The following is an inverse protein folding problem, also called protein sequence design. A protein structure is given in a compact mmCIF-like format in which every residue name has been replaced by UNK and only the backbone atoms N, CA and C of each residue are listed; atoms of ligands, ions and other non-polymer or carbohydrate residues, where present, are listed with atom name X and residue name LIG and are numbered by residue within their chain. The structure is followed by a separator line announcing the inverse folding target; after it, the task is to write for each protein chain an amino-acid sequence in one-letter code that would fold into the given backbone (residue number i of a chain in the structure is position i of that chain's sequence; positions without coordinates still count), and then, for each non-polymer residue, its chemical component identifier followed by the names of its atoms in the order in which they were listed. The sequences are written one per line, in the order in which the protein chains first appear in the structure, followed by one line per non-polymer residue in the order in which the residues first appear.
data_IF_919313504014
#
_entry.id   IF_919313504014
#
_cell.length_a   1.000
_cell.length_b   1.000
_cell.length_c   1.000
_cell.angle_alpha   90.00
_cell.angle_beta   90.00
_cell.angle_gamma   90.00
#
_symmetry.space_group_name_H-M   'P 1'
#
loop_
_entity.id
_entity.type
_entity.pdbx_description
1 polymer ?
#
# COMPACT_ATOMS: atom_id res chain seq x y z
N UNK A 1 15.66 3.94 -4.19
CA UNK A 1 14.92 2.74 -4.51
C UNK A 1 13.64 3.61 -4.95
N UNK A 2 12.98 3.14 -5.84
CA UNK A 2 11.66 3.70 -6.83
C UNK A 2 10.86 3.42 -6.04
N UNK A 3 9.97 4.87 -5.68
CA UNK A 3 8.53 4.73 -4.99
C UNK A 3 7.68 3.63 -5.86
N UNK A 4 7.58 3.13 -6.77
CA UNK A 4 6.62 2.94 -7.96
C UNK A 4 7.19 1.04 -7.70
N UNK A 5 8.37 0.61 -7.32
CA UNK A 5 8.68 -0.56 -7.63
C UNK A 5 7.66 -1.83 -7.06
N UNK A 6 7.15 -1.32 -6.47
CA UNK A 6 6.13 -2.40 -5.79
C UNK A 6 4.43 -1.64 -5.84
N UNK A 7 4.37 -0.77 -6.82
CA UNK A 7 3.27 -0.16 -7.10
C UNK A 7 2.27 -1.04 -8.08
N UNK A 8 0.98 -1.23 -7.66
CA UNK A 8 0.10 -2.14 -8.47
C UNK A 8 0.09 -3.78 -7.62
N UNK A 9 1.12 -3.98 -6.99
CA UNK A 9 1.22 -5.39 -6.22
C UNK A 9 0.13 -5.68 -5.30
N UNK A 10 0.09 -6.68 -4.57
CA UNK A 10 -0.82 -6.94 -3.49
C UNK A 10 0.20 -6.53 -2.40
N UNK A 11 -0.55 -6.53 -1.19
CA UNK A 11 0.25 -5.47 0.27
C UNK A 11 0.66 -6.82 0.67
N UNK A 12 0.12 -7.99 0.60
CA UNK A 12 0.76 -9.24 0.89
C UNK A 12 2.20 -9.45 0.32
N UNK A 13 2.12 -9.70 -0.98
CA UNK A 13 3.51 -9.76 -1.92
C UNK A 13 4.56 -8.93 -1.83
N UNK A 14 4.01 -7.54 -1.87
CA UNK A 14 5.24 -6.18 -0.71
C UNK A 14 5.60 -6.66 0.03
N UNK A 15 5.00 -7.36 1.13
CA UNK A 15 5.69 -7.78 2.44
C UNK A 15 6.33 -8.20 2.04
N UNK A 16 6.04 -9.72 1.43
CA UNK A 16 6.92 -10.38 1.21
C UNK A 16 7.90 -9.81 0.82
N UNK A 17 8.77 -9.07 -0.52
CA UNK A 17 9.69 -8.80 -1.09
C UNK A 17 10.16 -7.55 -0.12
N UNK A 18 9.12 -7.15 0.68
CA UNK A 18 9.73 -5.93 1.91
C UNK A 18 10.49 -7.18 2.71
N UNK A 19 10.16 -8.32 3.48
CA UNK A 19 10.84 -8.91 4.23
C UNK A 19 12.16 -9.47 3.61
N UNK A 20 12.05 -10.27 2.29
CA UNK A 20 13.19 -10.68 1.90
C UNK A 20 14.39 -9.78 1.56
N UNK A 21 13.88 -8.76 1.85
CA UNK A 21 15.32 -7.20 1.28
C UNK A 21 15.65 -6.96 2.78
N UNK A 22 14.94 -7.69 3.81
CA UNK A 22 15.44 -7.22 5.35
C UNK A 22 14.91 -6.35 6.11
N UNK A 23 13.56 -5.85 5.32
CA UNK A 23 12.94 -4.83 5.68
C UNK A 23 11.32 -5.30 6.12
N UNK A 24 11.54 -4.97 7.29
CA UNK A 24 10.58 -5.04 8.89
C UNK A 24 9.94 -4.10 9.41
N UNK A 25 10.39 -3.11 9.15
CA UNK A 25 9.74 -1.68 10.12
C UNK A 25 9.17 -1.23 9.06
N UNK A 26 7.68 -1.38 8.89
CA UNK A 26 7.14 -0.88 7.84
C UNK A 26 5.42 -0.22 8.49
N UNK A 27 5.13 0.60 8.18
CA UNK A 27 3.77 1.19 8.47
C UNK A 27 2.78 1.45 7.18
N UNK A 28 1.72 0.73 7.07
CA UNK A 28 0.88 0.75 5.94
C UNK A 28 -0.34 1.86 6.66
N UNK A 29 -0.49 2.68 5.46
CA UNK A 29 -1.42 3.55 5.23
C UNK A 29 -2.20 3.73 4.05
N UNK A 30 -3.88 3.32 4.83
CA UNK A 30 -4.94 3.17 3.58
C UNK A 30 -5.09 4.12 3.38
N UNK A 31 -5.50 4.80 2.08
CA UNK A 31 -6.02 5.74 1.20
C UNK A 31 -7.28 5.53 0.95
N UNK A 32 -8.28 5.63 1.61
CA UNK A 32 -9.95 5.50 1.32
C UNK A 32 -10.73 6.94 1.31
N UNK A 33 -11.53 6.93 1.44
CA UNK A 33 -12.51 7.80 1.83
C UNK A 33 -12.98 8.08 2.98
N UNK A 34 -12.63 9.16 3.65
CA UNK A 34 -12.62 9.13 5.19
C UNK A 34 -13.55 8.48 5.78
N UNK A 35 -15.15 8.47 5.25
CA UNK A 35 -15.99 7.78 5.99
C UNK A 35 -15.83 6.29 6.68
N UNK A 36 -14.43 5.62 5.85
CA UNK A 36 -14.09 4.37 6.29
C UNK A 36 -12.85 4.30 6.70
N UNK A 37 -13.38 4.27 8.43
CA UNK A 37 -12.53 4.76 9.61
C UNK A 37 -12.31 2.96 9.86
N UNK A 38 -13.09 1.89 9.35
CA UNK A 38 -12.75 0.69 10.64
C UNK A 38 -12.21 -0.03 9.30
N UNK A 39 -11.78 -0.54 8.14
CA UNK A 39 -11.27 -1.72 7.53
C UNK A 39 -10.08 -1.98 8.03
N UNK A 40 -9.89 -3.25 8.70
CA UNK A 40 -8.81 -3.85 9.08
C UNK A 40 -8.05 -4.10 7.81
N UNK A 41 -6.71 -3.19 7.16
CA UNK A 41 -5.95 -3.46 6.26
C UNK A 41 -5.70 -5.05 5.84
N UNK A 42 -5.75 -5.40 4.76
CA UNK A 42 -5.81 -6.72 4.24
C UNK A 42 -5.08 -6.96 3.00
N UNK A 43 -3.83 -8.08 2.91
CA UNK A 43 -3.04 -8.28 2.44
C UNK A 43 -3.52 -8.15 1.01
N UNK A 44 -4.83 -8.16 0.48
CA UNK A 44 -5.48 -7.90 -0.74
C UNK A 44 -4.92 -6.60 -1.38
N UNK A 45 -5.22 -5.88 -0.35
CA UNK A 45 -5.06 -4.09 -0.94
C UNK A 45 -3.74 -3.84 -1.73
N UNK A 46 -4.21 -3.36 -3.09
CA UNK A 46 -3.33 -2.55 -3.66
C UNK A 46 -2.30 -1.71 -3.11
N UNK A 47 -1.06 -1.98 -3.42
CA UNK A 47 0.16 -0.84 -3.27
C UNK A 47 -0.06 0.48 -3.95
N UNK A 48 0.02 1.63 -3.53
CA UNK A 48 -0.08 2.65 -4.26
C UNK A 48 1.19 3.18 -4.86
N UNK A 49 1.79 3.22 -3.35
CA UNK A 49 3.15 3.87 -3.29
C UNK A 49 3.76 3.60 -1.93
N UNK A 50 5.01 3.46 -2.12
CA UNK A 50 6.13 3.11 -1.19
C UNK A 50 6.93 4.43 -0.67
N UNK A 51 6.78 5.10 0.60
CA UNK A 51 7.79 6.19 0.51
C UNK A 51 9.33 5.26 1.36
N UNK A 52 10.71 5.40 0.84
CA UNK A 52 11.87 4.64 1.27
C UNK A 52 12.30 5.60 2.28
N UNK A 53 12.46 6.90 2.20
CA UNK A 53 12.81 7.59 3.11
C UNK A 53 12.03 8.11 4.29
N UNK A 54 11.11 7.01 4.68
CA UNK A 54 10.29 7.17 5.84
C UNK A 54 10.86 5.93 7.13
N UNK A 55 11.19 6.20 8.08
CA UNK A 55 11.26 5.39 8.85
C UNK A 55 10.07 5.27 10.10
N UNK A 56 9.13 4.72 10.28
CA UNK A 56 9.06 3.03 9.36
C UNK A 56 8.94 3.45 8.22
N UNK A 57 9.04 2.23 7.04
CA UNK A 57 9.12 2.76 5.54
C UNK A 57 7.47 2.80 5.55
N UNK A 58 6.52 4.00 4.70
CA UNK A 58 5.60 3.76 5.25
C UNK A 58 5.13 3.34 3.44
N UNK A 59 4.09 2.55 3.32
CA UNK A 59 3.36 1.61 2.23
C UNK A 59 1.77 2.01 1.99
N UNK A 60 1.72 2.77 1.19
CA UNK A 60 0.52 3.71 0.83
C UNK A 60 -0.27 2.50 0.01
N UNK A 61 -1.98 2.03 0.20
CA UNK A 61 -2.39 1.17 -0.08
C UNK A 61 -3.98 1.47 -0.24
N UNK A 62 -4.91 0.99 -1.47
CA UNK A 62 -6.56 1.27 -1.70
C UNK A 62 -6.54 -0.24 -1.62
N UNK A 63 -8.02 -0.13 -1.36
CA UNK A 63 -8.61 -1.14 -1.61
C UNK A 63 -8.56 -1.41 -2.95
N UNK A 64 -8.85 -3.19 -3.80
CA UNK A 64 -9.52 -3.49 -4.95
C UNK A 64 -10.95 -3.17 -4.73
N UNK A 65 -10.75 -2.35 -6.13
CA UNK A 65 -11.96 -1.71 -6.77
C UNK A 65 -12.33 -0.45 -6.13
N UNK A 66 -11.29 0.25 -4.95
CA UNK A 66 -11.89 1.87 -4.58
C UNK A 66 -11.01 2.73 -5.32
N UNK A 67 -10.39 2.47 -6.41
CA UNK A 67 -9.92 2.80 -7.27
C UNK A 67 -11.14 3.45 -8.30
N UNK A 68 -12.13 3.96 -7.66
CA UNK A 68 -12.97 4.66 -8.82
C UNK A 68 -11.92 5.66 -9.39
N UNK A 69 -11.55 5.62 -10.49
CA UNK A 69 -11.16 6.45 -11.69
C UNK A 69 -11.76 7.69 -11.52
N UNK A 70 -11.34 9.01 -10.87
CA UNK A 70 -12.03 10.04 -10.64
C UNK A 70 -12.48 10.42 -12.27
N UNK A 71 -12.13 9.61 -13.38
CA UNK A 71 -12.36 10.28 -14.68
C UNK A 71 -13.40 8.86 -14.93
N UNK A 72 -14.21 8.31 -14.06
CA UNK A 72 -15.38 7.26 -14.37
C UNK A 72 -14.82 6.01 -15.71
N UNK A 73 -15.66 5.33 -15.69
CA UNK A 73 -15.46 3.77 -17.06
C UNK A 73 -15.52 4.67 -18.37
#
# INVERSE_FOLDING_TARGET
MNTLELAGTLLGEAKEVLKKKGITNIKVVFTGPPRVTDRAVRDDFRVILVYWDRSPIEVLVCEEGGAVSPYGP
#
